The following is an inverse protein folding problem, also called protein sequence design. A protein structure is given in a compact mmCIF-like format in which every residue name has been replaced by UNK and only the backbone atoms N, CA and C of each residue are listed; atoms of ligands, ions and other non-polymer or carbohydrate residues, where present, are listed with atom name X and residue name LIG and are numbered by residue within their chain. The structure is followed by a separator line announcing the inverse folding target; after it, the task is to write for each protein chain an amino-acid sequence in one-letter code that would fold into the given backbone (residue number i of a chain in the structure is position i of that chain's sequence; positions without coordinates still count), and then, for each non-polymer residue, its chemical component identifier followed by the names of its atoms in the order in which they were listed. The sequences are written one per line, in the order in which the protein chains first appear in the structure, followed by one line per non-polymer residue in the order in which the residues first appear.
data_IF_195407611516
#
_entry.id   IF_195407611516
#
_cell.length_a   1.000
_cell.length_b   1.000
_cell.length_c   1.000
_cell.angle_alpha   90.00
_cell.angle_beta   90.00
_cell.angle_gamma   90.00
#
_symmetry.space_group_name_H-M   'P 1'
#
loop_
_entity.id
_entity.type
_entity.pdbx_description
1 polymer ?
2 polymer ?
3 polymer ?
4 non-polymer ?
5 non-polymer ?
6 non-polymer ?
7 water ?
#
# COMPACT_ATOMS: atom_id res chain seq x y z
N UNK A 2 15.00 -15.17 -6.39
CA UNK A 2 14.33 -15.80 -5.23
C UNK A 2 13.05 -15.03 -4.96
N UNK A 3 11.90 -15.72 -5.06
CA UNK A 3 10.62 -15.01 -4.91
C UNK A 3 9.58 -15.85 -4.19
N UNK A 4 8.68 -15.15 -3.51
CA UNK A 4 7.51 -15.80 -2.89
C UNK A 4 6.33 -15.18 -3.63
N UNK A 5 5.57 -15.98 -4.38
CA UNK A 5 4.49 -15.51 -5.27
C UNK A 5 3.17 -15.80 -4.56
N UNK A 6 2.53 -14.76 -4.04
CA UNK A 6 1.26 -14.92 -3.30
C UNK A 6 0.09 -14.84 -4.29
N UNK A 7 -1.01 -15.48 -3.91
CA UNK A 7 -2.33 -15.48 -4.62
C UNK A 7 -2.94 -14.06 -4.61
N UNK A 8 -3.91 -13.84 -5.49
CA UNK A 8 -4.49 -12.51 -5.73
C UNK A 8 -5.41 -12.07 -4.60
N UNK A 9 -5.76 -10.78 -4.62
CA UNK A 9 -6.76 -10.15 -3.73
C UNK A 9 -7.99 -11.07 -3.60
N UNK A 10 -8.53 -11.19 -2.40
CA UNK A 10 -9.68 -12.09 -2.14
C UNK A 10 -10.78 -11.26 -1.48
N UNK A 11 -12.02 -11.38 -1.96
CA UNK A 11 -13.23 -10.91 -1.26
C UNK A 11 -13.86 -12.11 -0.54
N UNK A 12 -14.12 -11.96 0.76
CA UNK A 12 -14.63 -13.03 1.66
C UNK A 12 -15.84 -12.47 2.37
N UNK A 13 -16.93 -13.23 2.43
CA UNK A 13 -18.11 -12.77 3.21
C UNK A 13 -17.85 -13.09 4.67
N UNK A 14 -18.30 -12.19 5.58
CA UNK A 14 -18.16 -12.41 7.02
C UNK A 14 -18.77 -13.77 7.39
N UNK A 15 -18.12 -14.48 8.32
CA UNK A 15 -18.57 -15.80 8.81
C UNK A 15 -18.14 -16.94 7.90
N UNK A 16 -17.38 -16.65 6.84
CA UNK A 16 -16.83 -17.67 5.90
C UNK A 16 -15.30 -17.76 6.09
N UNK A 17 -14.65 -18.65 5.37
CA UNK A 17 -13.21 -18.90 5.47
C UNK A 17 -12.54 -18.46 4.16
N UNK A 18 -11.23 -18.26 4.19
CA UNK A 18 -10.41 -17.94 3.00
C UNK A 18 -9.13 -18.78 3.08
N UNK A 19 -8.66 -19.17 1.90
CA UNK A 19 -7.38 -19.89 1.70
C UNK A 19 -6.53 -19.05 0.76
N UNK A 20 -5.32 -18.71 1.18
CA UNK A 20 -4.40 -17.84 0.38
C UNK A 20 -3.14 -18.70 0.21
N UNK A 21 -2.43 -18.49 -0.88
CA UNK A 21 -1.31 -19.39 -1.29
C UNK A 21 -0.03 -18.59 -1.43
N UNK A 22 1.10 -19.29 -1.28
CA UNK A 22 2.46 -18.73 -1.28
C UNK A 22 3.39 -19.74 -1.99
N UNK A 23 3.78 -19.44 -3.23
CA UNK A 23 4.56 -20.40 -4.08
C UNK A 23 6.01 -19.94 -4.13
N UNK A 24 6.89 -20.85 -3.74
CA UNK A 24 8.37 -20.74 -3.71
C UNK A 24 8.88 -20.80 -5.14
N UNK A 25 9.70 -19.82 -5.52
CA UNK A 25 10.24 -19.66 -6.89
C UNK A 25 11.75 -19.42 -6.78
N UNK A 26 12.55 -20.22 -7.49
CA UNK A 26 14.03 -20.09 -7.65
C UNK A 26 14.73 -20.33 -6.31
N UNK A 27 14.18 -21.18 -5.45
CA UNK A 27 14.89 -21.75 -4.27
C UNK A 27 14.16 -23.02 -3.82
N UNK A 28 14.82 -23.78 -2.94
CA UNK A 28 14.38 -25.11 -2.46
C UNK A 28 13.38 -24.91 -1.33
N UNK A 29 12.09 -24.95 -1.68
CA UNK A 29 10.93 -24.85 -0.75
C UNK A 29 11.20 -25.57 0.58
N UNK A 30 11.57 -26.86 0.53
CA UNK A 30 11.60 -27.72 1.74
C UNK A 30 12.85 -27.42 2.60
N UNK A 31 13.77 -26.58 2.12
CA UNK A 31 15.04 -26.24 2.83
C UNK A 31 14.90 -24.96 3.69
N UNK A 32 13.81 -24.20 3.53
CA UNK A 32 13.45 -23.04 4.38
C UNK A 32 12.07 -23.27 5.01
N UNK A 33 11.77 -22.61 6.13
CA UNK A 33 10.39 -22.60 6.68
C UNK A 33 9.64 -21.47 5.95
N UNK A 34 8.32 -21.49 6.06
CA UNK A 34 7.45 -20.37 5.57
C UNK A 34 6.75 -19.79 6.79
N UNK A 35 6.84 -18.47 6.96
CA UNK A 35 6.14 -17.79 8.07
C UNK A 35 5.05 -16.91 7.46
N UNK A 36 4.05 -16.60 8.26
CA UNK A 36 2.86 -15.86 7.80
C UNK A 36 2.70 -14.68 8.73
N UNK A 37 2.42 -13.52 8.16
CA UNK A 37 2.43 -12.21 8.89
C UNK A 37 1.23 -11.40 8.39
N UNK A 38 0.52 -10.76 9.32
CA UNK A 38 -0.59 -9.82 9.06
C UNK A 38 -0.09 -8.40 9.22
N UNK A 39 -0.36 -7.54 8.24
CA UNK A 39 -0.14 -6.09 8.37
C UNK A 39 -1.14 -5.53 9.38
N UNK A 40 -0.64 -4.84 10.40
CA UNK A 40 -1.49 -4.20 11.42
C UNK A 40 -2.13 -2.93 10.85
N UNK A 41 -3.27 -2.51 11.41
CA UNK A 41 -3.99 -1.34 10.86
C UNK A 41 -3.23 -0.03 10.70
N UNK A 42 -2.39 0.39 11.64
CA UNK A 42 -1.71 1.69 11.44
C UNK A 42 -0.25 1.51 11.05
N UNK A 43 0.49 0.81 11.87
CA UNK A 43 1.91 0.46 11.62
C UNK A 43 2.17 -0.87 12.32
N UNK A 44 3.14 -1.61 11.80
CA UNK A 44 3.64 -2.84 12.44
C UNK A 44 3.02 -4.06 11.84
N UNK A 45 3.40 -5.20 12.40
CA UNK A 45 3.24 -6.55 11.83
C UNK A 45 2.77 -7.46 12.96
N UNK A 46 2.00 -8.47 12.63
CA UNK A 46 1.49 -9.43 13.63
C UNK A 46 1.82 -10.82 13.13
N UNK A 47 2.68 -11.54 13.86
CA UNK A 47 3.08 -12.92 13.50
C UNK A 47 1.87 -13.86 13.57
N UNK A 48 1.70 -14.72 12.60
CA UNK A 48 0.59 -15.69 12.60
C UNK A 48 1.14 -17.06 13.00
N UNK A 49 2.19 -17.50 12.31
CA UNK A 49 2.71 -18.86 12.54
C UNK A 49 3.74 -19.26 11.52
N UNK A 50 4.14 -20.52 11.58
CA UNK A 50 5.27 -21.03 10.77
C UNK A 50 4.92 -22.46 10.39
N UNK A 51 5.22 -22.81 9.16
CA UNK A 51 5.14 -24.23 8.73
C UNK A 51 6.57 -24.66 8.32
N UNK A 52 6.94 -25.83 8.84
CA UNK A 52 8.17 -26.59 8.52
C UNK A 52 7.77 -27.59 7.45
N UNK A 53 8.04 -27.31 6.16
CA UNK A 53 7.56 -28.17 5.08
C UNK A 53 8.23 -29.55 4.96
N UNK A 54 9.40 -29.73 5.59
CA UNK A 54 10.15 -31.00 5.61
C UNK A 54 9.57 -31.94 6.67
N UNK A 55 8.87 -31.32 7.60
CA UNK A 55 8.37 -31.86 8.89
C UNK A 55 6.84 -31.99 8.80
N UNK A 56 6.18 -31.04 8.13
CA UNK A 56 4.74 -30.77 8.26
C UNK A 56 4.42 -30.13 9.60
N UNK A 57 5.46 -29.81 10.39
CA UNK A 57 5.34 -29.21 11.71
C UNK A 57 4.95 -27.74 11.62
N UNK A 58 4.10 -27.31 12.56
CA UNK A 58 3.51 -25.95 12.63
C UNK A 58 3.56 -25.40 14.06
N UNK A 59 3.70 -24.08 14.17
CA UNK A 59 3.54 -23.37 15.45
C UNK A 59 2.77 -22.10 15.10
N UNK A 60 2.10 -21.53 16.08
CA UNK A 60 1.17 -20.39 15.87
C UNK A 60 1.32 -19.44 17.05
N UNK A 61 1.19 -18.16 16.75
CA UNK A 61 0.79 -17.14 17.74
C UNK A 61 -0.47 -17.67 18.45
N UNK A 62 -0.50 -17.73 19.79
CA UNK A 62 -1.68 -18.17 20.61
C UNK A 62 -2.98 -17.62 19.97
N UNK A 63 -2.98 -16.34 19.64
CA UNK A 63 -4.23 -15.66 19.17
C UNK A 63 -4.76 -16.34 17.90
N UNK A 64 -3.91 -16.88 17.04
CA UNK A 64 -4.29 -17.47 15.72
C UNK A 64 -4.52 -18.98 15.81
N UNK A 65 -4.42 -19.58 16.99
CA UNK A 65 -4.71 -21.02 17.18
C UNK A 65 -6.21 -21.21 17.05
N UNK A 66 -6.63 -22.04 16.11
CA UNK A 66 -8.05 -22.29 15.85
C UNK A 66 -8.61 -21.27 14.88
N UNK A 67 -7.76 -20.34 14.39
CA UNK A 67 -8.11 -19.29 13.42
C UNK A 67 -7.35 -19.55 12.11
N UNK A 68 -6.03 -19.75 12.17
CA UNK A 68 -5.21 -20.05 10.98
C UNK A 68 -4.83 -21.53 10.99
N UNK A 69 -4.78 -22.12 9.81
CA UNK A 69 -4.22 -23.47 9.54
C UNK A 69 -3.22 -23.33 8.39
N UNK A 70 -1.98 -23.72 8.63
CA UNK A 70 -0.87 -23.64 7.65
C UNK A 70 -0.65 -25.03 7.07
N UNK A 71 -0.55 -25.12 5.75
CA UNK A 71 -0.37 -26.39 4.99
C UNK A 71 0.83 -26.12 4.08
N UNK A 72 1.57 -27.16 3.72
CA UNK A 72 2.64 -27.08 2.71
C UNK A 72 2.48 -28.26 1.73
N UNK A 73 2.52 -27.97 0.45
CA UNK A 73 2.48 -28.97 -0.64
C UNK A 73 3.87 -29.03 -1.28
N UNK A 74 4.72 -29.96 -0.84
CA UNK A 74 6.07 -30.21 -1.42
C UNK A 74 5.96 -30.37 -2.94
N UNK A 75 4.94 -31.11 -3.40
CA UNK A 75 4.74 -31.44 -4.84
C UNK A 75 4.73 -30.16 -5.68
N UNK A 76 4.02 -29.12 -5.23
CA UNK A 76 3.82 -27.84 -5.99
C UNK A 76 4.64 -26.68 -5.41
N UNK A 77 5.50 -26.93 -4.41
CA UNK A 77 6.35 -25.88 -3.79
C UNK A 77 5.46 -24.71 -3.32
N UNK A 78 4.26 -25.02 -2.81
CA UNK A 78 3.27 -23.98 -2.43
C UNK A 78 2.86 -24.18 -0.98
N UNK A 79 2.92 -23.10 -0.19
CA UNK A 79 2.39 -23.04 1.19
C UNK A 79 0.98 -22.41 1.14
N UNK A 80 0.11 -22.87 2.03
CA UNK A 80 -1.30 -22.38 2.11
C UNK A 80 -1.60 -21.93 3.52
N UNK A 81 -2.40 -20.88 3.61
CA UNK A 81 -2.94 -20.42 4.89
C UNK A 81 -4.45 -20.32 4.75
N UNK A 82 -5.15 -21.08 5.58
CA UNK A 82 -6.62 -21.02 5.76
C UNK A 82 -6.89 -20.13 6.97
N UNK A 83 -7.73 -19.11 6.81
CA UNK A 83 -8.22 -18.27 7.93
C UNK A 83 -9.71 -18.49 8.03
N UNK A 84 -10.18 -18.76 9.23
CA UNK A 84 -11.57 -19.26 9.42
C UNK A 84 -12.42 -18.19 10.10
N UNK A 85 -13.73 -18.31 9.85
CA UNK A 85 -14.86 -17.46 10.33
C UNK A 85 -14.43 -15.99 10.37
N UNK A 86 -14.31 -15.39 9.19
CA UNK A 86 -13.71 -14.04 9.04
C UNK A 86 -14.70 -12.97 9.48
N UNK A 87 -14.16 -11.91 10.09
CA UNK A 87 -14.89 -10.65 10.35
C UNK A 87 -14.12 -9.51 9.69
N UNK A 88 -14.63 -8.28 9.77
CA UNK A 88 -13.94 -7.08 9.23
C UNK A 88 -12.52 -6.99 9.81
N UNK A 89 -12.27 -7.45 11.03
CA UNK A 89 -10.91 -7.35 11.64
C UNK A 89 -9.91 -8.21 10.84
N UNK A 90 -10.37 -9.20 10.10
CA UNK A 90 -9.49 -10.03 9.25
C UNK A 90 -9.20 -9.33 7.90
N UNK A 91 -9.85 -8.20 7.58
CA UNK A 91 -9.54 -7.41 6.34
C UNK A 91 -8.14 -6.83 6.49
N UNK A 92 -7.18 -7.32 5.72
CA UNK A 92 -5.77 -6.94 5.89
C UNK A 92 -4.97 -7.51 4.73
N UNK A 93 -3.77 -6.98 4.58
CA UNK A 93 -2.75 -7.62 3.72
C UNK A 93 -2.04 -8.67 4.58
N UNK A 94 -1.88 -9.87 4.04
CA UNK A 94 -1.17 -11.00 4.68
C UNK A 94 0.06 -11.30 3.83
N UNK A 95 1.22 -11.46 4.47
CA UNK A 95 2.49 -11.77 3.80
C UNK A 95 2.91 -13.19 4.19
N UNK A 96 3.58 -13.85 3.29
CA UNK A 96 4.40 -15.02 3.65
C UNK A 96 5.86 -14.56 3.51
N UNK A 97 6.73 -15.16 4.29
CA UNK A 97 8.16 -14.80 4.34
C UNK A 97 8.95 -16.09 4.48
N UNK A 98 10.17 -16.13 3.92
CA UNK A 98 11.11 -17.28 4.04
C UNK A 98 11.99 -17.06 5.27
N UNK A 99 12.32 -18.16 5.97
CA UNK A 99 13.32 -18.18 7.09
C UNK A 99 14.10 -19.50 7.04
N UNK A 100 15.33 -19.47 7.51
CA UNK A 100 16.16 -20.69 7.61
C UNK A 100 15.65 -21.52 8.77
N UNK A 101 16.12 -22.77 8.87
CA UNK A 101 15.86 -23.64 10.03
C UNK A 101 16.68 -23.13 11.22
N UNK A 102 17.72 -22.32 10.99
CA UNK A 102 18.83 -22.06 11.97
C UNK A 102 18.91 -20.59 12.40
N UNK A 103 18.20 -19.65 11.76
CA UNK A 103 18.26 -18.20 12.10
C UNK A 103 16.88 -17.53 11.97
N UNK A 104 16.58 -16.53 12.82
CA UNK A 104 15.26 -15.88 12.94
C UNK A 104 14.84 -15.11 11.68
N UNK A 105 15.80 -14.67 10.86
CA UNK A 105 15.58 -13.70 9.76
C UNK A 105 14.48 -14.19 8.82
N UNK A 106 13.52 -13.29 8.55
CA UNK A 106 12.54 -13.40 7.44
C UNK A 106 13.19 -12.67 6.28
N UNK A 107 13.97 -13.38 5.45
CA UNK A 107 14.96 -12.74 4.57
C UNK A 107 14.32 -12.36 3.24
N UNK A 108 13.29 -13.08 2.81
CA UNK A 108 12.53 -12.80 1.57
C UNK A 108 11.03 -12.87 1.89
N UNK A 109 10.23 -11.95 1.32
CA UNK A 109 8.80 -11.76 1.65
C UNK A 109 7.97 -11.86 0.37
N UNK A 110 6.78 -12.46 0.41
CA UNK A 110 5.85 -12.33 -0.72
C UNK A 110 5.41 -10.89 -0.94
N UNK A 111 4.69 -10.66 -2.03
CA UNK A 111 4.21 -9.31 -2.44
C UNK A 111 2.97 -8.95 -1.60
N UNK A 112 2.36 -9.93 -0.93
CA UNK A 112 1.20 -9.73 -0.06
C UNK A 112 -0.09 -10.09 -0.74
N UNK A 113 -1.05 -10.54 0.04
CA UNK A 113 -2.43 -10.78 -0.44
C UNK A 113 -3.39 -9.87 0.36
N UNK A 114 -4.19 -9.09 -0.33
CA UNK A 114 -5.16 -8.16 0.29
C UNK A 114 -6.50 -8.89 0.45
N UNK A 115 -6.90 -9.12 1.70
CA UNK A 115 -8.18 -9.79 1.99
C UNK A 115 -9.21 -8.76 2.41
N UNK A 116 -10.33 -8.68 1.70
CA UNK A 116 -11.47 -7.77 2.02
C UNK A 116 -12.59 -8.66 2.54
N UNK A 117 -13.04 -8.44 3.77
CA UNK A 117 -14.14 -9.20 4.42
C UNK A 117 -15.28 -8.19 4.52
N UNK A 118 -16.33 -8.40 3.75
CA UNK A 118 -17.43 -7.43 3.60
C UNK A 118 -18.66 -8.13 3.08
N UNK A 119 -19.84 -7.65 3.51
CA UNK A 119 -21.17 -8.02 2.98
C UNK A 119 -21.55 -7.04 1.87
N UNK A 120 -20.83 -5.93 1.69
CA UNK A 120 -21.18 -4.87 0.71
C UNK A 120 -21.37 -5.47 -0.68
N UNK A 121 -22.17 -4.82 -1.53
CA UNK A 121 -22.58 -5.39 -2.83
C UNK A 121 -21.41 -5.30 -3.83
N UNK A 122 -21.07 -6.40 -4.53
CA UNK A 122 -20.06 -6.44 -5.61
C UNK A 122 -20.63 -5.64 -6.77
N UNK A 123 -19.88 -4.67 -7.27
CA UNK A 123 -20.39 -3.63 -8.19
C UNK A 123 -19.30 -3.36 -9.23
N UNK A 124 -19.56 -3.69 -10.49
CA UNK A 124 -18.65 -3.36 -11.60
C UNK A 124 -18.61 -1.85 -11.73
N UNK A 125 -17.45 -1.27 -12.10
CA UNK A 125 -17.33 0.16 -12.32
C UNK A 125 -18.13 0.71 -13.51
N UNK A 126 -18.55 1.95 -13.39
CA UNK A 126 -19.03 2.76 -14.51
C UNK A 126 -17.86 3.63 -14.99
N UNK A 127 -17.46 3.46 -16.24
CA UNK A 127 -16.22 4.06 -16.81
C UNK A 127 -16.66 5.13 -17.81
N UNK A 128 -16.13 6.31 -17.61
CA UNK A 128 -16.40 7.50 -18.46
C UNK A 128 -15.10 8.03 -19.02
N UNK A 129 -15.10 8.36 -20.32
CA UNK A 129 -13.94 8.97 -20.95
C UNK A 129 -13.93 10.47 -20.61
N UNK A 130 -12.76 11.04 -20.36
CA UNK A 130 -12.63 12.49 -20.06
C UNK A 130 -11.80 13.13 -21.17
N UNK A 131 -12.48 13.89 -22.02
CA UNK A 131 -11.80 14.61 -23.11
C UNK A 131 -10.92 15.72 -22.54
N UNK A 132 -9.96 16.26 -23.32
CA UNK A 132 -9.15 17.38 -22.83
C UNK A 132 -10.05 18.54 -22.37
N UNK A 133 -9.74 19.12 -21.23
CA UNK A 133 -10.53 20.26 -20.68
C UNK A 133 -10.33 21.50 -21.58
N UNK A 134 -11.26 22.46 -21.50
CA UNK A 134 -11.18 23.69 -22.34
C UNK A 134 -10.02 24.59 -21.92
N UNK A 137 -7.16 22.08 -25.09
CA UNK A 137 -7.65 21.42 -26.33
C UNK A 137 -6.68 21.72 -27.47
N UNK A 138 -6.25 22.99 -27.60
CA UNK A 138 -5.24 23.37 -28.62
C UNK A 138 -3.87 23.19 -28.00
N UNK A 139 -2.87 22.90 -28.84
CA UNK A 139 -1.51 22.66 -28.33
C UNK A 139 -0.92 21.37 -28.86
N UNK A 140 0.40 21.25 -28.81
CA UNK A 140 1.10 20.05 -29.34
C UNK A 140 0.90 18.84 -28.41
N UNK A 141 0.40 19.08 -27.20
CA UNK A 141 0.11 17.97 -26.26
C UNK A 141 -1.26 18.13 -25.59
N UNK A 142 -1.86 17.01 -25.22
CA UNK A 142 -3.23 16.96 -24.64
C UNK A 142 -3.22 15.95 -23.50
N UNK A 143 -3.98 16.24 -22.45
CA UNK A 143 -4.12 15.30 -21.31
C UNK A 143 -5.51 14.67 -21.36
N UNK A 144 -5.58 13.37 -21.58
CA UNK A 144 -6.84 12.60 -21.60
C UNK A 144 -7.08 12.06 -20.18
N UNK A 145 -8.33 11.83 -19.82
CA UNK A 145 -8.65 11.25 -18.51
C UNK A 145 -9.61 10.09 -18.60
N UNK A 146 -9.65 9.36 -17.53
CA UNK A 146 -10.57 8.24 -17.36
C UNK A 146 -11.14 8.25 -15.96
N UNK A 147 -12.47 8.24 -15.83
CA UNK A 147 -13.16 8.19 -14.52
C UNK A 147 -13.72 6.77 -14.34
N UNK A 148 -13.39 6.12 -13.22
CA UNK A 148 -13.86 4.75 -12.90
C UNK A 148 -14.72 4.90 -11.65
N UNK A 149 -16.06 4.96 -11.82
CA UNK A 149 -16.98 5.35 -10.73
C UNK A 149 -17.66 4.11 -10.11
N UNK A 150 -17.61 4.05 -8.78
CA UNK A 150 -18.46 3.23 -7.90
C UNK A 150 -18.27 1.74 -8.14
N UNK A 151 -17.12 1.20 -7.79
CA UNK A 151 -16.88 -0.25 -7.85
C UNK A 151 -16.65 -0.77 -6.44
N UNK A 152 -16.90 -2.07 -6.32
CA UNK A 152 -16.55 -2.82 -5.09
C UNK A 152 -16.43 -4.29 -5.45
N UNK A 153 -15.45 -5.04 -4.90
CA UNK A 153 -14.37 -4.53 -4.06
C UNK A 153 -13.22 -3.98 -4.91
N UNK A 154 -12.12 -3.53 -4.30
CA UNK A 154 -10.80 -3.53 -4.97
C UNK A 154 -10.38 -4.98 -5.20
N UNK A 155 -9.48 -5.26 -6.16
CA UNK A 155 -8.89 -4.24 -7.03
C UNK A 155 -9.57 -4.08 -8.41
N UNK A 156 -9.16 -3.00 -9.08
CA UNK A 156 -9.34 -2.78 -10.53
C UNK A 156 -7.93 -2.75 -11.14
N UNK A 157 -7.76 -3.17 -12.39
CA UNK A 157 -6.54 -2.95 -13.18
C UNK A 157 -6.91 -1.95 -14.28
N UNK A 158 -6.24 -0.81 -14.32
CA UNK A 158 -6.48 0.26 -15.33
C UNK A 158 -5.19 0.40 -16.14
N UNK A 159 -5.30 0.27 -17.46
CA UNK A 159 -4.21 0.46 -18.44
C UNK A 159 -4.76 1.38 -19.55
N UNK A 160 -3.85 1.87 -20.36
CA UNK A 160 -4.17 2.64 -21.56
C UNK A 160 -3.71 1.82 -22.77
N UNK A 161 -4.61 1.62 -23.74
CA UNK A 161 -4.37 0.78 -24.94
C UNK A 161 -3.80 -0.57 -24.48
N UNK A 162 -4.37 -1.11 -23.40
CA UNK A 162 -4.11 -2.46 -22.80
C UNK A 162 -2.62 -2.54 -22.41
N UNK A 163 -2.02 -1.41 -22.08
CA UNK A 163 -0.63 -1.33 -21.60
C UNK A 163 0.34 -0.99 -22.71
N UNK A 164 -0.07 -0.91 -23.97
CA UNK A 164 0.81 -0.44 -25.09
C UNK A 164 1.12 1.05 -24.93
N UNK A 165 0.22 1.82 -24.30
CA UNK A 165 0.49 3.24 -24.00
C UNK A 165 0.95 3.32 -22.54
N UNK A 166 2.26 3.34 -22.30
CA UNK A 166 2.86 3.18 -20.95
C UNK A 166 3.38 4.53 -20.46
N UNK A 167 3.95 5.31 -21.38
CA UNK A 167 4.53 6.64 -21.14
C UNK A 167 3.44 7.67 -20.80
N UNK A 168 3.68 8.49 -19.78
CA UNK A 168 2.91 9.71 -19.49
C UNK A 168 1.57 9.36 -18.83
N UNK A 169 1.44 8.12 -18.33
CA UNK A 169 0.27 7.64 -17.54
C UNK A 169 0.45 8.04 -16.07
N UNK A 170 -0.60 8.60 -15.46
CA UNK A 170 -0.67 8.78 -13.98
C UNK A 170 -2.00 8.24 -13.47
N UNK A 171 -1.97 7.25 -12.58
CA UNK A 171 -3.23 6.65 -12.04
C UNK A 171 -3.20 7.02 -10.55
N UNK A 172 -4.24 7.69 -10.08
CA UNK A 172 -4.28 8.32 -8.74
C UNK A 172 -4.97 7.35 -7.79
N UNK A 173 -4.74 7.50 -6.46
CA UNK A 173 -5.33 6.61 -5.47
C UNK A 173 -6.86 6.69 -5.49
N UNK A 174 -7.48 5.57 -5.19
CA UNK A 174 -8.96 5.47 -5.20
C UNK A 174 -9.48 6.15 -3.94
N UNK A 175 -10.68 6.70 -3.99
CA UNK A 175 -11.49 7.09 -2.80
C UNK A 175 -12.52 5.97 -2.52
N UNK A 176 -12.96 5.91 -1.26
CA UNK A 176 -13.97 4.95 -0.74
C UNK A 176 -15.02 5.72 0.05
N UNK A 177 -16.28 5.53 -0.33
CA UNK A 177 -17.47 6.13 0.32
C UNK A 177 -18.62 5.14 0.19
N UNK A 178 -19.31 4.79 1.29
CA UNK A 178 -20.50 3.91 1.29
C UNK A 178 -20.22 2.63 0.49
N UNK A 179 -19.09 2.00 0.75
CA UNK A 179 -18.66 0.69 0.19
C UNK A 179 -18.61 0.74 -1.35
N UNK A 180 -18.32 1.92 -1.90
CA UNK A 180 -18.02 2.08 -3.34
C UNK A 180 -16.73 2.88 -3.51
N UNK A 181 -15.80 2.33 -4.31
CA UNK A 181 -14.55 3.01 -4.67
C UNK A 181 -14.77 3.81 -5.97
N UNK A 182 -14.00 4.86 -6.12
CA UNK A 182 -13.92 5.68 -7.35
C UNK A 182 -12.43 5.97 -7.59
N UNK A 183 -11.95 5.93 -8.84
CA UNK A 183 -10.58 6.41 -9.17
C UNK A 183 -10.56 6.98 -10.58
N UNK A 184 -9.47 7.66 -10.87
CA UNK A 184 -9.27 8.36 -12.14
C UNK A 184 -7.79 8.23 -12.52
N UNK A 185 -7.58 8.13 -13.82
CA UNK A 185 -6.26 8.10 -14.47
C UNK A 185 -6.22 9.20 -15.53
N UNK A 186 -5.03 9.71 -15.80
CA UNK A 186 -4.77 10.66 -16.90
C UNK A 186 -3.56 10.18 -17.69
N UNK A 187 -3.50 10.65 -18.93
CA UNK A 187 -2.37 10.32 -19.80
C UNK A 187 -2.17 11.53 -20.71
N UNK A 188 -0.92 11.95 -20.84
CA UNK A 188 -0.47 13.06 -21.71
C UNK A 188 0.08 12.49 -23.01
N UNK A 189 -0.53 12.88 -24.14
CA UNK A 189 -0.26 12.35 -25.51
C UNK A 189 -0.03 13.54 -26.45
N UNK A 190 0.69 13.35 -27.55
CA UNK A 190 0.96 14.44 -28.51
C UNK A 190 -0.32 14.63 -29.33
N UNK A 191 -0.50 15.82 -29.92
CA UNK A 191 -1.66 16.12 -30.80
C UNK A 191 -1.56 15.31 -32.09
N UNK A 192 -0.38 14.77 -32.40
CA UNK A 192 -0.11 13.86 -33.52
C UNK A 192 -0.74 12.49 -33.30
N UNK A 193 -0.74 12.05 -32.05
CA UNK A 193 -1.23 10.73 -31.61
C UNK A 193 -2.75 10.77 -31.49
N UNK A 194 -3.31 11.81 -30.90
CA UNK A 194 -4.75 11.87 -30.59
C UNK A 194 -5.35 13.17 -31.14
N UNK A 195 -6.52 13.16 -31.79
CA UNK A 195 -7.40 11.99 -31.87
C UNK A 195 -7.25 11.12 -33.12
N UNK A 196 -6.17 11.28 -33.90
CA UNK A 196 -5.99 10.50 -35.15
C UNK A 196 -5.91 9.01 -34.82
N UNK A 197 -5.42 8.63 -33.62
CA UNK A 197 -5.32 7.22 -33.18
C UNK A 197 -6.35 6.95 -32.09
N UNK A 198 -6.84 5.71 -32.03
CA UNK A 198 -7.82 5.29 -31.00
C UNK A 198 -7.06 5.07 -29.70
N UNK A 199 -7.40 5.85 -28.68
CA UNK A 199 -6.82 5.70 -27.32
C UNK A 199 -7.95 5.28 -26.41
N UNK A 200 -7.79 4.17 -25.69
CA UNK A 200 -8.80 3.65 -24.75
C UNK A 200 -8.15 3.52 -23.37
N UNK A 201 -9.00 3.76 -22.41
CA UNK A 201 -8.84 3.42 -21.00
C UNK A 201 -9.42 2.01 -20.76
N UNK A 202 -8.61 1.07 -20.30
CA UNK A 202 -9.03 -0.33 -20.08
C UNK A 202 -9.14 -0.56 -18.58
N UNK A 203 -10.32 -0.96 -18.11
CA UNK A 203 -10.54 -1.20 -16.67
C UNK A 203 -11.08 -2.63 -16.51
N UNK A 204 -10.31 -3.49 -15.89
CA UNK A 204 -10.71 -4.86 -15.49
C UNK A 204 -11.08 -4.89 -14.00
N UNK A 205 -12.16 -5.58 -13.69
CA UNK A 205 -12.71 -5.75 -12.33
C UNK A 205 -12.87 -7.25 -12.13
N UNK A 206 -11.82 -7.93 -11.67
CA UNK A 206 -11.87 -9.39 -11.48
C UNK A 206 -13.12 -9.89 -10.72
N UNK A 207 -13.53 -9.19 -9.67
CA UNK A 207 -14.61 -9.63 -8.76
C UNK A 207 -15.96 -9.66 -9.49
N UNK A 208 -16.17 -8.82 -10.51
CA UNK A 208 -17.42 -8.80 -11.29
C UNK A 208 -17.23 -9.53 -12.62
N UNK A 209 -16.01 -10.00 -12.91
CA UNK A 209 -15.58 -10.66 -14.18
C UNK A 209 -15.82 -9.74 -15.37
N UNK A 210 -15.64 -8.44 -15.17
CA UNK A 210 -15.93 -7.41 -16.22
C UNK A 210 -14.62 -6.77 -16.72
N UNK A 211 -14.65 -6.33 -17.97
CA UNK A 211 -13.61 -5.45 -18.50
C UNK A 211 -14.29 -4.42 -19.39
N UNK A 212 -13.93 -3.15 -19.27
CA UNK A 212 -14.34 -2.11 -20.26
C UNK A 212 -13.12 -1.49 -20.88
N UNK A 213 -13.14 -1.31 -22.21
CA UNK A 213 -12.21 -0.44 -22.95
C UNK A 213 -13.02 0.79 -23.43
N UNK A 214 -12.73 1.98 -22.86
CA UNK A 214 -13.46 3.25 -23.10
C UNK A 214 -12.63 4.17 -23.99
N UNK A 215 -13.10 4.36 -25.22
CA UNK A 215 -12.44 5.25 -26.22
C UNK A 215 -12.56 6.72 -25.80
N UNK A 216 -11.46 7.47 -25.84
CA UNK A 216 -11.50 8.92 -25.52
C UNK A 216 -11.80 9.64 -26.84
N UNK A 217 -12.93 10.31 -26.91
CA UNK A 217 -13.39 10.97 -28.16
C UNK A 217 -13.41 12.47 -27.97
N UNK A 218 -13.02 13.21 -29.02
CA UNK A 218 -13.00 14.67 -28.99
C UNK A 218 -14.39 15.29 -28.90
N UNK A 219 -14.49 16.47 -28.30
CA UNK A 219 -15.79 17.19 -28.26
C UNK A 219 -16.21 17.52 -29.69
N UNK B 1 5.82 -13.50 27.27
CA UNK B 1 6.41 -12.20 27.72
C UNK B 1 7.78 -11.99 27.09
N UNK B 2 8.05 -12.63 25.96
CA UNK B 2 9.05 -12.18 24.98
C UNK B 2 8.45 -10.94 24.31
N UNK B 3 8.98 -9.76 24.64
CA UNK B 3 8.39 -8.46 24.22
C UNK B 3 9.51 -7.57 23.71
N UNK B 4 9.27 -6.90 22.58
CA UNK B 4 10.20 -5.88 22.04
C UNK B 4 9.54 -4.51 22.16
N UNK B 5 10.23 -3.60 22.84
CA UNK B 5 9.74 -2.22 23.08
C UNK B 5 10.41 -1.23 22.13
N UNK B 6 9.58 -0.56 21.34
CA UNK B 6 10.04 0.51 20.43
C UNK B 6 9.12 1.70 20.62
N UNK B 7 9.68 2.91 20.54
CA UNK B 7 8.90 4.17 20.47
C UNK B 7 8.17 4.20 19.12
N UNK B 8 6.92 4.63 19.10
CA UNK B 8 6.07 4.58 17.88
C UNK B 8 6.64 5.47 16.77
N UNK B 9 7.34 6.58 17.08
CA UNK B 9 7.80 7.61 16.11
C UNK B 9 9.16 8.17 16.52
N UNK B 10 9.97 8.52 15.52
CA UNK B 10 11.29 9.18 15.65
C UNK B 10 11.46 10.18 14.50
N UNK B 11 12.03 11.35 14.79
CA UNK B 11 12.35 12.43 13.81
C UNK B 11 13.85 12.68 13.78
N UNK B 12 14.39 12.86 12.58
CA UNK B 12 15.84 13.12 12.42
C UNK B 12 16.05 14.15 11.29
N UNK B 13 17.07 15.00 11.45
CA UNK B 13 17.35 16.02 10.43
C UNK B 13 18.10 15.40 9.24
N UNK B 14 17.79 15.83 8.04
CA UNK B 14 18.47 15.32 6.82
C UNK B 14 19.98 15.40 7.01
N UNK B 15 20.69 14.30 6.74
CA UNK B 15 22.16 14.29 6.82
C UNK B 15 22.67 13.95 8.21
N UNK B 16 21.76 13.80 9.16
CA UNK B 16 22.18 13.55 10.54
C UNK B 16 22.38 12.07 10.82
N UNK B 17 22.85 11.79 12.02
CA UNK B 17 23.12 10.41 12.50
C UNK B 17 21.86 9.95 13.26
N UNK B 18 21.23 8.86 12.81
CA UNK B 18 19.96 8.36 13.38
C UNK B 18 20.24 7.08 14.18
N UNK B 19 19.77 7.00 15.41
CA UNK B 19 19.85 5.75 16.20
C UNK B 19 18.46 5.38 16.74
N UNK B 20 17.95 4.22 16.35
CA UNK B 20 16.66 3.64 16.84
C UNK B 20 16.96 2.60 17.92
N UNK B 21 16.17 2.61 18.98
CA UNK B 21 16.27 1.62 20.06
C UNK B 21 15.14 0.61 19.97
N UNK B 22 15.50 -0.67 20.02
CA UNK B 22 14.59 -1.81 20.27
C UNK B 22 15.03 -2.47 21.57
N UNK B 23 14.17 -2.49 22.60
CA UNK B 23 14.54 -3.05 23.93
C UNK B 23 13.89 -4.42 24.11
N UNK B 24 14.73 -5.43 24.37
CA UNK B 24 14.28 -6.78 24.74
C UNK B 24 13.72 -6.75 26.15
N UNK B 25 12.77 -7.63 26.42
CA UNK B 25 12.34 -8.04 27.77
C UNK B 25 13.60 -8.50 28.54
N UNK B 26 13.72 -8.18 29.83
CA UNK B 26 14.93 -8.40 30.66
C UNK B 26 15.37 -9.86 30.61
N UNK B 27 14.43 -10.80 30.70
CA UNK B 27 14.74 -12.25 30.75
C UNK B 27 15.36 -12.68 29.42
N UNK B 28 15.23 -11.85 28.38
CA UNK B 28 15.69 -12.16 27.00
C UNK B 28 16.75 -11.15 26.57
N UNK B 29 17.42 -10.49 27.53
CA UNK B 29 18.39 -9.39 27.32
C UNK B 29 19.57 -9.85 26.43
N UNK B 30 19.85 -11.15 26.36
CA UNK B 30 20.97 -11.71 25.56
C UNK B 30 20.58 -12.07 24.12
N UNK B 31 19.29 -11.97 23.74
CA UNK B 31 18.78 -12.54 22.46
C UNK B 31 19.31 -11.76 21.25
N UNK B 32 19.43 -12.46 20.14
CA UNK B 32 19.64 -11.89 18.80
C UNK B 32 18.28 -11.45 18.22
N UNK B 33 18.24 -10.27 17.60
CA UNK B 33 16.99 -9.73 16.98
C UNK B 33 17.24 -9.46 15.51
N UNK B 34 16.16 -9.26 14.75
CA UNK B 34 16.22 -8.82 13.34
C UNK B 34 15.61 -7.44 13.22
N UNK B 35 16.14 -6.65 12.30
CA UNK B 35 15.63 -5.31 11.94
C UNK B 35 14.95 -5.44 10.59
N UNK B 36 13.75 -4.87 10.47
CA UNK B 36 13.02 -4.82 9.18
C UNK B 36 12.69 -3.37 8.85
N UNK B 37 12.56 -3.06 7.56
CA UNK B 37 12.17 -1.73 7.04
C UNK B 37 10.87 -1.88 6.24
N UNK B 38 9.87 -1.06 6.56
CA UNK B 38 8.58 -1.13 5.83
C UNK B 38 8.16 0.27 5.39
N UNK B 39 8.03 0.44 4.08
CA UNK B 39 7.50 1.64 3.39
C UNK B 39 6.12 1.22 2.87
N UNK B 40 5.16 2.15 2.67
CA UNK B 40 3.77 1.77 2.41
C UNK B 40 3.66 1.07 1.04
N UNK B 41 2.74 0.11 0.91
CA UNK B 41 2.44 -0.65 -0.34
C UNK B 41 3.70 -1.37 -0.83
N UNK B 42 4.68 -1.63 0.03
CA UNK B 42 5.81 -2.55 -0.28
C UNK B 42 5.80 -3.60 0.81
N UNK B 43 6.23 -4.84 0.55
CA UNK B 43 6.45 -5.78 1.65
C UNK B 43 7.60 -5.30 2.53
N UNK B 44 7.64 -5.71 3.82
CA UNK B 44 8.81 -5.46 4.68
C UNK B 44 10.09 -5.98 4.01
N UNK B 45 11.19 -5.26 4.21
CA UNK B 45 12.57 -5.57 3.76
C UNK B 45 13.39 -5.98 4.99
N UNK B 46 14.08 -7.10 4.89
CA UNK B 46 15.04 -7.59 5.92
C UNK B 46 16.21 -6.61 5.92
N UNK B 47 16.56 -6.08 7.08
CA UNK B 47 17.64 -5.05 7.19
C UNK B 47 18.89 -5.75 7.74
N UNK B 48 18.80 -6.35 8.93
CA UNK B 48 20.00 -7.00 9.53
C UNK B 48 19.61 -7.90 10.70
N UNK B 49 20.47 -8.88 10.97
CA UNK B 49 20.56 -9.65 12.24
C UNK B 49 21.51 -8.93 13.19
N UNK B 50 21.17 -8.87 14.47
CA UNK B 50 21.93 -8.09 15.46
C UNK B 50 22.05 -8.87 16.77
N UNK B 51 23.26 -9.30 17.14
CA UNK B 51 23.49 -10.15 18.34
C UNK B 51 23.82 -9.28 19.56
N UNK B 52 23.87 -9.91 20.73
CA UNK B 52 24.01 -9.20 22.03
C UNK B 52 25.35 -8.45 22.06
N UNK B 53 26.34 -8.84 21.24
CA UNK B 53 27.70 -8.25 21.32
C UNK B 53 27.80 -7.04 20.39
N UNK B 54 26.82 -6.86 19.51
CA UNK B 54 26.74 -5.73 18.58
C UNK B 54 27.14 -6.16 17.19
N UNK B 55 27.58 -7.42 17.05
CA UNK B 55 27.93 -8.03 15.74
C UNK B 55 26.64 -8.14 14.94
N UNK B 56 26.69 -7.82 13.65
CA UNK B 56 25.49 -7.76 12.78
C UNK B 56 25.80 -8.28 11.40
N UNK B 57 24.76 -8.77 10.73
CA UNK B 57 24.81 -9.35 9.38
C UNK B 57 23.69 -8.65 8.58
N UNK B 58 24.02 -7.75 7.66
CA UNK B 58 22.99 -6.94 6.95
C UNK B 58 22.53 -7.70 5.71
N UNK B 59 21.23 -7.63 5.38
CA UNK B 59 20.61 -8.25 4.20
C UNK B 59 21.01 -7.58 2.90
N UNK B 60 20.62 -8.16 1.76
CA UNK B 60 20.87 -7.57 0.41
C UNK B 60 20.20 -6.20 0.31
N UNK B 61 20.81 -5.34 -0.50
CA UNK B 61 20.28 -4.03 -0.91
C UNK B 61 20.18 -3.08 0.25
N UNK B 62 20.93 -3.32 1.31
CA UNK B 62 20.98 -2.37 2.45
C UNK B 62 22.27 -1.57 2.29
N UNK B 63 22.19 -0.23 2.10
CA UNK B 63 23.38 0.62 2.01
C UNK B 63 24.25 0.56 3.28
N UNK B 64 25.49 1.06 3.19
CA UNK B 64 26.46 0.91 4.30
C UNK B 64 26.25 1.99 5.38
N UNK B 65 25.39 2.97 5.11
CA UNK B 65 25.07 3.98 6.15
C UNK B 65 24.28 3.28 7.27
N UNK B 66 23.90 2.04 7.05
CA UNK B 66 23.14 1.26 8.04
C UNK B 66 24.08 0.35 8.84
N UNK B 67 24.03 0.47 10.16
CA UNK B 67 24.79 -0.41 11.08
C UNK B 67 23.96 -0.66 12.32
N UNK B 68 24.45 -1.54 13.19
CA UNK B 68 23.78 -2.02 14.41
C UNK B 68 24.76 -2.12 15.57
N UNK B 69 24.25 -1.97 16.78
CA UNK B 69 25.05 -2.08 18.02
C UNK B 69 24.11 -2.48 19.16
N UNK B 70 24.69 -2.83 20.30
CA UNK B 70 23.95 -3.34 21.49
C UNK B 70 24.59 -2.82 22.77
N UNK B 71 23.75 -2.77 23.81
CA UNK B 71 24.12 -2.42 25.19
C UNK B 71 23.04 -3.03 26.09
N UNK B 72 23.39 -4.09 26.84
CA UNK B 72 22.42 -4.86 27.63
C UNK B 72 21.26 -5.31 26.76
N UNK B 73 20.03 -5.11 27.23
CA UNK B 73 18.78 -5.51 26.54
C UNK B 73 18.48 -4.61 25.32
N UNK B 74 19.27 -3.55 25.08
CA UNK B 74 18.99 -2.54 24.03
C UNK B 74 19.62 -3.03 22.72
N UNK B 75 18.91 -2.90 21.60
CA UNK B 75 19.48 -3.20 20.27
C UNK B 75 19.24 -1.98 19.37
N UNK B 76 20.26 -1.52 18.68
CA UNK B 76 20.28 -0.19 18.01
C UNK B 76 20.36 -0.45 16.50
N UNK B 77 19.61 0.34 15.73
CA UNK B 77 19.83 0.49 14.28
C UNK B 77 20.31 1.93 14.11
N UNK B 78 21.52 2.06 13.56
CA UNK B 78 22.13 3.37 13.23
C UNK B 78 22.12 3.56 11.72
N UNK B 79 21.62 4.73 11.33
CA UNK B 79 21.65 5.27 9.94
C UNK B 79 22.46 6.57 10.03
N UNK B 80 23.69 6.53 9.50
CA UNK B 80 24.52 7.76 9.35
C UNK B 80 24.01 8.48 8.10
N UNK B 81 24.03 9.82 8.11
CA UNK B 81 23.70 10.61 6.90
C UNK B 81 22.31 10.19 6.42
N UNK B 82 21.33 10.36 7.31
CA UNK B 82 19.91 9.97 7.04
C UNK B 82 19.40 10.57 5.72
N UNK B 83 18.80 9.73 4.88
CA UNK B 83 18.29 10.20 3.56
C UNK B 83 16.76 10.14 3.52
N UNK B 84 16.10 10.99 2.71
CA UNK B 84 14.65 10.88 2.50
C UNK B 84 14.17 9.44 2.23
N UNK B 85 14.93 8.66 1.44
CA UNK B 85 14.66 7.22 1.09
C UNK B 85 14.54 6.34 2.36
N UNK B 86 15.03 6.80 3.50
CA UNK B 86 15.16 5.98 4.74
C UNK B 86 13.91 6.20 5.60
N UNK B 87 13.07 7.16 5.22
CA UNK B 87 11.73 7.29 5.84
C UNK B 87 11.00 5.97 5.64
N UNK B 88 10.49 5.39 6.74
CA UNK B 88 9.94 4.02 6.81
C UNK B 88 9.54 3.75 8.23
N UNK B 89 8.81 2.66 8.43
CA UNK B 89 8.60 2.06 9.78
C UNK B 89 9.71 1.02 9.92
N UNK B 90 10.51 1.16 10.97
CA UNK B 90 11.57 0.18 11.32
C UNK B 90 11.02 -0.71 12.41
N UNK B 91 10.97 -2.01 12.15
CA UNK B 91 10.40 -2.99 13.12
C UNK B 91 11.51 -3.97 13.52
N UNK B 92 11.65 -4.24 14.79
CA UNK B 92 12.51 -5.36 15.25
C UNK B 92 11.65 -6.63 15.43
N UNK B 93 12.27 -7.80 15.22
CA UNK B 93 11.66 -9.10 15.46
C UNK B 93 12.61 -10.00 16.20
N UNK B 94 12.04 -10.95 16.93
CA UNK B 94 12.85 -11.88 17.76
C UNK B 94 12.16 -13.24 17.81
N UNK B 95 12.96 -14.30 17.68
CA UNK B 95 12.51 -15.70 17.66
C UNK B 95 13.01 -16.44 18.88
N UNK B 96 12.24 -17.42 19.35
CA UNK B 96 12.59 -18.31 20.49
C UNK B 96 11.70 -19.56 20.41
N UNK B 97 12.04 -20.57 21.21
CA UNK B 97 11.14 -21.72 21.46
C UNK B 97 10.72 -21.57 22.92
N UNK B 98 9.42 -21.44 23.14
CA UNK B 98 8.83 -21.26 24.49
C UNK B 98 7.71 -22.29 24.65
N UNK B 99 7.66 -22.95 25.82
CA UNK B 99 6.73 -24.09 26.07
C UNK B 99 6.70 -24.97 24.82
N UNK B 100 7.89 -25.23 24.25
CA UNK B 100 8.18 -26.24 23.18
C UNK B 100 7.63 -25.78 21.83
N UNK B 101 7.30 -24.49 21.67
CA UNK B 101 6.68 -23.93 20.44
C UNK B 101 7.58 -22.80 19.94
N UNK B 102 7.94 -22.80 18.66
CA UNK B 102 8.65 -21.65 18.07
C UNK B 102 7.67 -20.47 18.08
N UNK B 103 8.19 -19.30 18.45
CA UNK B 103 7.40 -18.04 18.37
C UNK B 103 8.32 -17.00 17.75
N UNK B 104 7.76 -16.12 16.91
CA UNK B 104 8.38 -14.85 16.46
C UNK B 104 7.47 -13.71 16.91
N UNK B 105 8.10 -12.69 17.46
CA UNK B 105 7.43 -11.50 18.04
C UNK B 105 7.98 -10.28 17.32
N UNK B 106 7.12 -9.35 16.94
CA UNK B 106 7.51 -8.02 16.43
C UNK B 106 7.33 -6.95 17.49
N UNK B 107 8.24 -5.99 17.49
CA UNK B 107 8.02 -4.66 18.13
C UNK B 107 6.92 -3.91 17.40
N UNK B 108 6.47 -2.77 17.94
CA UNK B 108 5.34 -2.01 17.37
C UNK B 108 5.80 -1.14 16.22
N UNK B 109 7.11 -1.04 16.01
CA UNK B 109 7.78 -0.28 14.92
C UNK B 109 7.99 1.20 15.27
N UNK B 110 9.00 1.81 14.66
CA UNK B 110 9.28 3.26 14.80
C UNK B 110 9.13 3.91 13.43
N UNK B 111 8.14 4.77 13.30
CA UNK B 111 7.93 5.54 12.06
C UNK B 111 8.95 6.67 12.07
N UNK B 112 9.87 6.66 11.11
CA UNK B 112 11.00 7.64 11.01
C UNK B 112 10.61 8.73 10.00
N UNK B 113 10.49 9.96 10.48
CA UNK B 113 10.36 11.17 9.62
C UNK B 113 11.75 11.77 9.44
N UNK B 114 12.15 12.11 8.22
CA UNK B 114 13.39 12.90 7.96
C UNK B 114 12.96 14.36 7.81
N UNK B 115 13.46 15.22 8.69
CA UNK B 115 13.11 16.66 8.67
C UNK B 115 14.12 17.44 7.81
N UNK B 116 13.81 18.71 7.51
CA UNK B 116 14.70 19.55 6.69
C UNK B 116 14.69 19.17 5.20
N UNK B 117 13.71 18.41 4.73
CA UNK B 117 13.57 18.14 3.27
C UNK B 117 12.90 19.34 2.64
N UNK B 118 13.36 19.84 1.47
CA UNK B 118 12.59 20.85 0.77
C UNK B 118 11.24 20.27 0.32
N UNK B 119 10.18 21.06 0.48
CA UNK B 119 8.82 20.67 0.06
C UNK B 119 8.73 20.57 -1.48
N UNK B 120 7.77 19.76 -1.95
CA UNK B 120 7.23 19.76 -3.34
C UNK B 120 5.79 20.24 -3.31
N UNK B 121 5.43 21.22 -4.15
CA UNK B 121 4.09 21.86 -4.13
C UNK B 121 3.22 21.21 -5.20
N UNK B 122 1.98 20.82 -4.85
CA UNK B 122 1.16 20.03 -5.77
C UNK B 122 0.85 20.86 -7.03
N UNK B 123 0.71 20.17 -8.15
CA UNK B 123 0.05 20.66 -9.37
C UNK B 123 -1.21 19.84 -9.59
N UNK B 124 -2.18 20.44 -10.27
CA UNK B 124 -3.59 19.99 -10.30
C UNK B 124 -3.98 19.68 -11.76
N UNK B 125 -4.64 18.56 -11.99
CA UNK B 125 -5.40 18.27 -13.22
C UNK B 125 -6.87 18.20 -12.82
N UNK B 126 -7.70 18.96 -13.49
CA UNK B 126 -9.16 18.89 -13.21
C UNK B 126 -9.90 18.50 -14.47
N UNK B 127 -10.94 17.69 -14.33
CA UNK B 127 -11.80 17.25 -15.43
C UNK B 127 -13.24 17.55 -15.05
N UNK B 128 -14.00 18.10 -16.02
CA UNK B 128 -15.42 18.28 -15.84
C UNK B 128 -16.15 16.97 -16.04
N UNK B 129 -17.45 16.95 -15.70
CA UNK B 129 -18.30 15.80 -15.97
C UNK B 129 -18.35 15.54 -17.47
N UNK B 130 -18.22 14.29 -17.86
CA UNK B 130 -18.41 13.84 -19.27
C UNK B 130 -19.88 14.04 -19.67
N UNK B 131 -20.13 14.33 -20.95
CA UNK B 131 -21.51 14.36 -21.53
C UNK B 131 -22.20 13.01 -21.26
N UNK B 132 -21.46 11.91 -21.31
CA UNK B 132 -22.04 10.56 -21.07
C UNK B 132 -22.63 10.47 -19.65
N UNK B 133 -21.87 10.87 -18.62
CA UNK B 133 -22.33 10.86 -17.21
C UNK B 133 -23.51 11.82 -17.08
N UNK B 134 -23.41 13.02 -17.66
CA UNK B 134 -24.41 14.11 -17.52
C UNK B 134 -25.76 13.61 -18.04
N UNK B 135 -25.72 12.69 -19.02
CA UNK B 135 -26.93 12.05 -19.57
C UNK B 135 -27.74 11.41 -18.44
N UNK B 136 -27.09 10.91 -17.39
CA UNK B 136 -27.75 10.19 -16.28
C UNK B 136 -28.11 11.17 -15.15
N UNK B 137 -28.04 12.48 -15.39
CA UNK B 137 -28.38 13.54 -14.40
C UNK B 137 -27.37 13.51 -13.25
N UNK B 138 -26.15 13.05 -13.49
CA UNK B 138 -25.06 13.03 -12.46
C UNK B 138 -23.83 13.71 -13.02
N UNK B 139 -23.06 14.34 -12.16
CA UNK B 139 -21.86 15.09 -12.55
C UNK B 139 -20.78 14.79 -11.51
N UNK B 140 -19.64 14.28 -11.97
CA UNK B 140 -18.48 14.03 -11.08
C UNK B 140 -17.34 14.93 -11.56
N UNK B 141 -16.90 15.86 -10.71
CA UNK B 141 -15.74 16.75 -11.00
C UNK B 141 -14.51 16.04 -10.43
N UNK B 142 -13.43 16.03 -11.21
CA UNK B 142 -12.22 15.26 -10.90
C UNK B 142 -11.07 16.21 -10.61
N UNK B 143 -10.39 16.00 -9.49
CA UNK B 143 -9.20 16.80 -9.13
C UNK B 143 -8.08 15.82 -8.83
N UNK B 144 -7.04 15.83 -9.64
CA UNK B 144 -5.90 14.90 -9.52
C UNK B 144 -4.70 15.72 -9.06
N UNK B 145 -4.12 15.31 -7.95
CA UNK B 145 -3.15 16.13 -7.19
C UNK B 145 -1.80 15.43 -7.28
N UNK B 146 -0.89 16.05 -8.02
CA UNK B 146 0.43 15.47 -8.40
C UNK B 146 1.58 16.12 -7.62
N UNK B 147 2.53 15.28 -7.21
CA UNK B 147 3.94 15.69 -6.99
C UNK B 147 4.02 16.63 -5.80
N UNK B 148 3.45 16.22 -4.67
CA UNK B 148 3.60 17.00 -3.43
C UNK B 148 4.40 16.16 -2.41
N UNK B 149 5.07 16.89 -1.53
CA UNK B 149 5.85 16.31 -0.40
C UNK B 149 5.97 17.38 0.67
N UNK B 150 5.75 17.10 1.97
CA UNK B 150 5.36 15.79 2.48
C UNK B 150 3.89 15.44 2.18
N UNK B 151 3.39 14.32 2.72
CA UNK B 151 2.15 13.65 2.22
C UNK B 151 0.88 14.37 2.68
N UNK B 152 0.95 15.24 3.70
CA UNK B 152 -0.19 15.88 4.36
C UNK B 152 -0.84 16.94 3.47
N UNK B 153 -2.12 16.79 3.17
CA UNK B 153 -2.89 17.78 2.35
C UNK B 153 -4.31 17.78 2.89
N UNK B 154 -5.00 18.89 2.71
CA UNK B 154 -6.47 18.95 2.84
C UNK B 154 -7.02 19.51 1.53
N UNK B 155 -8.22 19.06 1.19
CA UNK B 155 -8.86 19.45 -0.08
C UNK B 155 -10.23 20.01 0.25
N UNK B 156 -10.54 21.16 -0.34
CA UNK B 156 -11.90 21.76 -0.28
C UNK B 156 -12.38 22.02 -1.71
N UNK B 157 -13.68 22.00 -1.93
CA UNK B 157 -14.27 22.50 -3.19
C UNK B 157 -15.12 23.72 -2.91
N UNK B 158 -15.19 24.63 -3.90
CA UNK B 158 -16.02 25.84 -3.91
C UNK B 158 -16.94 25.72 -5.13
N UNK B 159 -18.19 26.14 -4.98
CA UNK B 159 -19.17 26.42 -6.05
C UNK B 159 -19.36 27.93 -6.05
N UNK B 160 -18.89 28.62 -7.09
CA UNK B 160 -18.70 30.10 -7.11
C UNK B 160 -17.75 30.42 -5.93
N UNK B 161 -18.20 31.14 -4.91
CA UNK B 161 -17.36 31.52 -3.77
C UNK B 161 -17.60 30.65 -2.53
N UNK B 162 -18.57 29.74 -2.58
CA UNK B 162 -19.17 29.05 -1.39
C UNK B 162 -18.60 27.64 -1.26
N UNK B 163 -18.00 27.25 -0.11
CA UNK B 163 -17.52 25.87 0.07
C UNK B 163 -18.66 24.85 -0.09
N UNK B 164 -18.34 23.70 -0.68
CA UNK B 164 -19.24 22.52 -0.85
C UNK B 164 -18.69 21.43 0.06
N UNK B 165 -19.47 20.98 1.05
CA UNK B 165 -19.18 19.76 1.87
C UNK B 165 -19.77 18.50 1.23
N UNK B 166 -21.06 18.56 0.92
CA UNK B 166 -21.79 17.36 0.50
C UNK B 166 -21.17 16.88 -0.80
N UNK B 167 -20.90 15.59 -0.92
CA UNK B 167 -20.57 14.97 -2.21
C UNK B 167 -19.08 14.98 -2.51
N UNK B 168 -18.24 15.44 -1.56
CA UNK B 168 -16.76 15.48 -1.72
C UNK B 168 -16.14 14.20 -1.13
N UNK B 169 -15.34 13.47 -1.91
CA UNK B 169 -14.57 12.32 -1.39
C UNK B 169 -13.11 12.55 -1.79
N UNK B 170 -12.20 12.50 -0.82
CA UNK B 170 -10.76 12.78 -1.02
C UNK B 170 -9.98 11.55 -0.54
N UNK B 171 -9.00 11.11 -1.32
CA UNK B 171 -8.18 9.89 -1.13
C UNK B 171 -7.17 10.17 -0.01
N UNK B 172 -6.57 9.10 0.49
CA UNK B 172 -5.29 9.20 1.20
C UNK B 172 -4.19 9.45 0.16
N UNK B 173 -3.08 10.09 0.56
CA UNK B 173 -1.90 10.19 -0.30
C UNK B 173 -1.22 8.84 -0.53
N UNK B 174 -0.75 8.60 -1.75
CA UNK B 174 0.07 7.41 -2.12
C UNK B 174 1.42 7.91 -2.60
N UNK B 175 2.49 7.21 -2.21
CA UNK B 175 3.89 7.54 -2.63
C UNK B 175 3.95 7.30 -4.14
N UNK B 176 4.67 8.14 -4.87
CA UNK B 176 4.99 7.92 -6.30
C UNK B 176 6.36 8.56 -6.55
N UNK B 177 7.39 7.71 -6.74
CA UNK B 177 8.80 8.14 -6.67
C UNK B 177 9.11 8.73 -5.31
N UNK B 178 9.67 9.94 -5.25
CA UNK B 178 10.06 10.58 -3.97
C UNK B 178 8.97 11.57 -3.54
N UNK B 179 7.82 11.55 -4.21
CA UNK B 179 6.71 12.47 -3.87
C UNK B 179 5.43 11.68 -3.63
N UNK B 180 4.30 12.37 -3.57
CA UNK B 180 2.97 11.80 -3.24
C UNK B 180 1.94 12.30 -4.24
N UNK B 181 0.84 11.55 -4.34
CA UNK B 181 -0.29 11.88 -5.24
C UNK B 181 -1.55 11.60 -4.46
N UNK B 182 -2.63 12.28 -4.82
CA UNK B 182 -3.95 12.12 -4.21
C UNK B 182 -5.00 12.53 -5.23
N UNK B 183 -6.25 12.33 -4.88
CA UNK B 183 -7.37 12.67 -5.80
C UNK B 183 -8.54 13.09 -4.95
N UNK B 184 -9.41 13.90 -5.52
CA UNK B 184 -10.63 14.35 -4.84
C UNK B 184 -11.72 14.41 -5.91
N UNK B 185 -12.91 14.05 -5.50
CA UNK B 185 -14.05 13.96 -6.44
C UNK B 185 -15.18 14.74 -5.81
N UNK B 186 -15.89 15.52 -6.62
CA UNK B 186 -17.09 16.24 -6.16
C UNK B 186 -18.25 15.69 -6.98
N UNK B 187 -19.24 15.13 -6.31
CA UNK B 187 -20.46 14.55 -6.91
C UNK B 187 -21.57 15.58 -6.84
N UNK B 188 -22.15 15.89 -7.99
CA UNK B 188 -23.21 16.90 -8.16
C UNK B 188 -24.31 16.26 -8.99
N UNK B 189 -25.49 16.86 -8.99
CA UNK B 189 -26.51 16.63 -10.05
C UNK B 189 -26.07 17.38 -11.31
N UNK B 190 -26.54 16.95 -12.47
CA UNK B 190 -26.39 17.69 -13.75
C UNK B 190 -26.80 19.14 -13.57
N UNK B 191 -27.91 19.37 -12.87
CA UNK B 191 -28.51 20.72 -12.71
C UNK B 191 -27.57 21.61 -11.91
N UNK B 192 -27.02 21.08 -10.82
CA UNK B 192 -26.06 21.83 -9.97
C UNK B 192 -24.85 22.22 -10.83
N UNK B 193 -24.28 21.28 -11.60
CA UNK B 193 -23.14 21.56 -12.49
C UNK B 193 -23.47 22.70 -13.44
N UNK B 194 -24.61 22.62 -14.15
CA UNK B 194 -24.98 23.61 -15.21
C UNK B 194 -25.35 24.96 -14.57
N UNK B 195 -25.79 24.99 -13.31
CA UNK B 195 -26.39 26.20 -12.66
C UNK B 195 -25.33 27.13 -12.04
N UNK B 196 -24.05 26.72 -12.00
CA UNK B 196 -23.02 27.56 -11.34
C UNK B 196 -22.00 28.07 -12.35
N UNK B 197 -21.44 29.26 -12.14
CA UNK B 197 -20.46 29.85 -13.09
C UNK B 197 -19.11 29.14 -13.01
N UNK B 198 -18.74 28.68 -11.82
CA UNK B 198 -17.41 28.05 -11.64
C UNK B 198 -17.36 27.06 -10.47
N UNK B 199 -16.46 26.09 -10.57
CA UNK B 199 -16.19 25.18 -9.44
C UNK B 199 -14.67 25.16 -9.29
N UNK B 200 -14.19 25.03 -8.07
CA UNK B 200 -12.74 25.13 -7.76
C UNK B 200 -12.34 23.97 -6.87
N UNK B 201 -11.31 23.26 -7.28
CA UNK B 201 -10.59 22.33 -6.41
C UNK B 201 -9.47 23.11 -5.71
N UNK B 202 -9.49 23.09 -4.38
CA UNK B 202 -8.58 23.85 -3.52
C UNK B 202 -7.79 22.89 -2.60
N UNK B 203 -6.50 22.85 -2.80
CA UNK B 203 -5.58 21.97 -2.04
C UNK B 203 -4.69 22.80 -1.14
N UNK B 204 -4.73 22.51 0.17
CA UNK B 204 -3.85 23.13 1.17
C UNK B 204 -2.71 22.15 1.46
N UNK B 205 -1.48 22.62 1.35
CA UNK B 205 -0.28 21.76 1.54
C UNK B 205 0.83 22.59 2.17
N UNK B 206 1.18 22.31 3.43
CA UNK B 206 2.34 22.94 4.10
C UNK B 206 2.20 24.46 4.02
N UNK B 207 1.02 25.01 4.28
CA UNK B 207 0.80 26.47 4.31
C UNK B 207 0.39 27.08 2.97
N UNK B 208 0.58 26.33 1.87
CA UNK B 208 0.35 26.77 0.48
C UNK B 208 -1.07 26.38 0.14
N UNK B 209 -1.71 27.15 -0.73
CA UNK B 209 -3.00 26.82 -1.35
C UNK B 209 -2.78 26.75 -2.87
N UNK B 210 -3.24 25.65 -3.47
CA UNK B 210 -3.22 25.41 -4.93
C UNK B 210 -4.65 25.25 -5.38
N UNK B 211 -5.07 26.09 -6.32
CA UNK B 211 -6.49 26.06 -6.79
C UNK B 211 -6.55 25.96 -8.30
N UNK B 212 -7.49 25.16 -8.81
CA UNK B 212 -7.75 25.09 -10.26
C UNK B 212 -9.25 25.04 -10.43
N UNK B 213 -9.78 25.77 -11.41
CA UNK B 213 -11.22 25.99 -11.57
C UNK B 213 -11.70 25.39 -12.90
N UNK B 214 -12.98 25.05 -12.93
CA UNK B 214 -13.74 24.54 -14.10
C UNK B 214 -14.98 25.41 -14.23
N UNK B 215 -15.49 25.54 -15.46
CA UNK B 215 -16.73 26.29 -15.73
C UNK B 215 -17.59 25.54 -16.76
N UNK B 216 -18.88 25.26 -16.50
CA UNK B 216 -19.74 24.62 -17.49
C UNK B 216 -19.88 25.49 -18.75
N UNK B 217 -19.55 26.78 -18.71
CA UNK B 217 -19.64 27.68 -19.88
C UNK B 217 -18.45 27.42 -20.82
N UNK C 1 18.43 -19.68 27.42
CA UNK C 1 19.14 -19.48 26.15
C UNK C 1 18.10 -19.38 25.03
N UNK C 2 18.34 -18.50 24.05
CA UNK C 2 17.50 -18.34 22.85
C UNK C 2 17.69 -19.60 22.00
N UNK C 3 16.59 -20.27 21.65
CA UNK C 3 16.55 -21.44 20.72
C UNK C 3 16.30 -20.94 19.30
N UNK C 4 17.28 -21.16 18.42
CA UNK C 4 17.42 -20.55 17.06
C UNK C 4 16.91 -21.50 15.98
N UNK C 5 16.57 -22.74 16.32
CA UNK C 5 16.07 -23.76 15.35
C UNK C 5 14.55 -23.79 15.39
N UNK C 6 13.91 -24.17 14.29
CA UNK C 6 12.44 -24.15 14.16
C UNK C 6 11.91 -25.54 14.58
#
# INVERSE_FOLDING_TARGET
QVQLQQSGAALVRPGTSVKVSCRASEYAFTNYVIEWVKQRPGQGLEWIGVINPGSGGTNYNEKFKGKATLIADKSSSTAYMQLSSLTSDDSAVYFCARSTYYSGALDYWGQGTSVTVSSAKTTAPSVYPLAPVCGDTTGSSVTLGCLVKGYFPEPVTLTWNSGSLSSGVHTFPAVLQSDLYTLSSSVTVTSSTWPSQSITCNVAHPASSTKVDKKIEPR
QLVLTQSSSASFSLGASAKLTCTLSSQHSTYTIEWYQQQPLKPPKYVMELKKDGSHSTGDGIPDRFSGSSSGADRYLSISNIQPEDEAIYICGVGDTIKEQFVYVFGGGTKVTVLGQPKSTPTLTVFPPSSEELKENKATLVCLISNFSPSGVTVAWKANGTPITQGVDTSNPTKEGNKFMASSFLHLTSDQWRSHNSFTCQVTHEGDTVEKSLSPA
VQILNK
#
